data_IF_319865698463
#
_entry.id   IF_319865698463
#
_cell.length_a   1.000
_cell.length_b   1.000
_cell.length_c   1.000
_cell.angle_alpha   90.00
_cell.angle_beta   90.00
_cell.angle_gamma   90.00
#
_symmetry.space_group_name_H-M   'P 1'
#
loop_
_entity.id
_entity.type
_entity.pdbx_description
1 polymer ?
#
# COMPACT_ATOMS: atom_id res chain seq x y z
N UNK A 1 1.33 -17.37 -72.89
CA UNK A 1 1.09 -18.14 -74.12
C UNK A 1 1.48 -19.72 -73.55
N UNK A 2 -0.17 -20.74 -73.66
CA UNK A 2 -0.31 -21.66 -73.74
C UNK A 2 0.25 -22.99 -72.29
N UNK A 3 -0.75 -23.06 -71.70
CA UNK A 3 -1.70 -24.18 -71.44
C UNK A 3 -0.92 -25.68 -71.13
N UNK A 4 -1.44 -26.28 -70.16
CA UNK A 4 -1.92 -27.86 -70.01
C UNK A 4 -1.77 -28.11 -68.46
N UNK A 5 -3.39 -27.36 -68.00
CA UNK A 5 -3.53 -29.35 -66.72
C UNK A 5 -3.17 -30.39 -66.39
N UNK A 6 -3.35 -30.52 -65.23
CA UNK A 6 -4.64 -31.47 -64.67
C UNK A 6 -5.13 -31.52 -63.52
N UNK A 7 -6.83 -31.71 -63.84
CA UNK A 7 -7.75 -31.67 -62.36
C UNK A 7 -7.40 -32.89 -61.32
N UNK A 8 -8.89 -32.66 -60.38
CA UNK A 8 -8.79 -33.45 -58.90
C UNK A 8 -9.09 -34.90 -59.90
N UNK A 9 -9.02 -35.76 -58.53
CA UNK A 9 -10.15 -36.97 -58.35
C UNK A 9 -10.64 -36.47 -57.26
N UNK A 10 -12.29 -37.13 -57.55
CA UNK A 10 -13.49 -36.72 -56.77
C UNK A 10 -14.12 -38.08 -56.85
N UNK A 11 -14.95 -38.16 -56.00
CA UNK A 11 -16.28 -38.11 -54.88
C UNK A 11 -16.49 -39.03 -53.53
N UNK A 12 -17.12 -38.00 -52.83
CA UNK A 12 -17.63 -39.06 -51.47
C UNK A 12 -18.86 -38.31 -50.96
N UNK A 13 -19.82 -37.40 -51.56
CA UNK A 13 -21.54 -37.49 -51.11
C UNK A 13 -21.69 -37.82 -49.46
N UNK A 14 -22.51 -36.70 -48.93
CA UNK A 14 -23.98 -35.85 -49.11
C UNK A 14 -24.23 -35.53 -48.40
N UNK A 15 -25.31 -34.64 -48.64
CA UNK A 15 -26.12 -32.99 -48.56
C UNK A 15 -26.80 -33.87 -47.55
N UNK A 16 -27.33 -32.54 -46.49
CA UNK A 16 -28.96 -31.91 -45.89
C UNK A 16 -28.65 -31.26 -44.83
N UNK A 17 -29.87 -30.17 -44.43
CA UNK A 17 -30.58 -29.40 -45.16
C UNK A 17 -30.87 -28.33 -44.01
N UNK A 18 -31.67 -27.39 -44.35
CA UNK A 18 -32.64 -26.97 -43.78
C UNK A 18 -32.64 -25.13 -43.59
N UNK A 19 -33.10 -24.45 -44.47
CA UNK A 19 -34.38 -23.74 -44.78
C UNK A 19 -34.36 -22.62 -43.81
N UNK A 20 -34.73 -21.31 -44.64
CA UNK A 20 -35.13 -19.88 -44.29
C UNK A 20 -36.73 -20.14 -44.70
N UNK A 21 -37.23 -19.19 -43.34
CA UNK A 21 -38.90 -18.55 -43.87
C UNK A 21 -38.72 -17.49 -43.67
N UNK A 22 -39.36 -16.40 -45.10
CA UNK A 22 -39.67 -15.17 -45.00
C UNK A 22 -41.08 -14.39 -44.36
N UNK A 23 -41.16 -13.49 -44.38
CA UNK A 23 -42.24 -12.87 -44.76
C UNK A 23 -42.37 -11.30 -44.77
N UNK A 24 -43.32 -10.44 -45.78
CA UNK A 24 -42.80 -8.96 -46.50
C UNK A 24 -44.78 -8.67 -46.42
N UNK A 25 -45.23 -7.78 -46.66
CA UNK A 25 -45.07 -6.41 -45.62
C UNK A 25 -46.73 -5.78 -46.23
N UNK A 26 -47.16 -4.82 -45.58
CA UNK A 26 -47.51 -3.52 -46.67
C UNK A 26 -47.02 -2.24 -46.49
N UNK A 27 -46.36 -1.43 -47.14
CA UNK A 27 -47.13 -0.07 -48.04
C UNK A 27 -47.73 1.16 -47.77
N UNK A 28 -47.66 2.53 -47.45
CA UNK A 28 -46.89 3.05 -48.24
C UNK A 28 -47.04 4.65 -48.26
N UNK A 29 -46.64 5.42 -48.37
CA UNK A 29 -47.15 7.24 -47.99
C UNK A 29 -44.93 7.91 -48.87
N UNK A 30 -45.22 8.61 -49.65
CA UNK A 30 -44.28 9.24 -50.27
C UNK A 30 -43.84 10.85 -49.65
N UNK A 31 -42.21 11.12 -49.97
CA UNK A 31 -41.69 11.99 -49.55
C UNK A 31 -40.20 11.97 -48.92
N UNK A 32 -39.52 12.25 -50.06
CA UNK A 32 -37.66 13.22 -50.57
C UNK A 32 -36.80 12.79 -49.26
N UNK A 33 -35.87 11.85 -49.78
CA UNK A 33 -34.69 12.55 -49.73
C UNK A 33 -33.89 13.32 -48.94
N UNK A 34 -33.04 13.00 -48.00
CA UNK A 34 -31.52 13.54 -47.85
C UNK A 34 -30.93 12.28 -46.67
N UNK A 35 -29.77 11.96 -47.57
CA UNK A 35 -28.19 11.25 -46.83
C UNK A 35 -28.14 11.59 -45.37
N UNK A 36 -27.48 11.30 -44.00
CA UNK A 36 -26.63 11.38 -43.54
C UNK A 36 -25.61 10.01 -43.57
N UNK A 37 -24.20 10.13 -43.79
CA UNK A 37 -23.17 9.17 -43.68
C UNK A 37 -22.92 8.35 -42.54
N UNK A 38 -23.48 7.64 -42.04
CA UNK A 38 -22.92 6.75 -40.46
C UNK A 38 -21.95 5.93 -41.60
N UNK A 39 -20.11 5.85 -40.81
CA UNK A 39 -19.16 5.24 -40.86
C UNK A 39 -19.64 4.11 -40.14
N UNK A 40 -19.51 2.83 -40.27
CA UNK A 40 -19.49 2.11 -39.51
C UNK A 40 -17.92 1.63 -38.69
N UNK A 41 -17.54 1.76 -37.93
CA UNK A 41 -16.53 0.98 -37.36
C UNK A 41 -16.57 -0.89 -37.42
N UNK A 42 -14.94 -0.95 -38.18
CA UNK A 42 -14.56 -2.08 -38.21
C UNK A 42 -13.54 -1.98 -37.20
N UNK A 43 -13.84 -3.04 -36.60
CA UNK A 43 -12.59 -3.78 -35.69
C UNK A 43 -11.73 -4.96 -36.38
N UNK A 44 -10.51 -4.07 -36.45
CA UNK A 44 -9.90 -4.89 -37.12
C UNK A 44 -8.86 -6.25 -36.02
N UNK A 45 -9.09 -7.39 -36.21
CA UNK A 45 -8.31 -8.40 -35.33
C UNK A 45 -7.43 -8.97 -36.42
N UNK A 46 -6.25 -8.47 -36.16
CA UNK A 46 -5.32 -9.28 -37.04
C UNK A 46 -5.18 -10.76 -36.65
N UNK A 47 -5.41 -11.88 -37.23
CA UNK A 47 -5.07 -13.26 -37.09
C UNK A 47 -4.09 -13.53 -37.72
N UNK A 48 -2.46 -13.42 -37.69
CA UNK A 48 -1.49 -13.36 -38.07
C UNK A 48 -1.17 -15.24 -38.19
N UNK A 49 -2.13 -16.16 -39.31
CA UNK A 49 -1.29 -17.33 -39.45
C UNK A 49 -0.33 -17.65 -40.40
N UNK A 50 0.74 -17.97 -39.61
CA UNK A 50 1.91 -18.54 -40.32
C UNK A 50 2.00 -19.92 -40.81
N UNK A 51 2.00 -20.12 -42.01
CA UNK A 51 2.55 -20.98 -42.91
C UNK A 51 3.67 -21.63 -42.46
N UNK A 52 3.62 -22.59 -41.77
CA UNK A 52 4.76 -24.11 -41.89
C UNK A 52 5.08 -24.45 -43.33
N UNK A 53 5.95 -24.19 -43.29
CA UNK A 53 7.25 -25.08 -44.40
C UNK A 53 7.14 -25.68 -43.91
N UNK A 54 7.16 -27.34 -44.37
CA UNK A 54 7.74 -28.88 -44.24
C UNK A 54 8.48 -28.91 -45.07
N UNK A 55 10.15 -28.79 -44.83
CA UNK A 55 11.04 -29.30 -45.09
C UNK A 55 11.07 -31.04 -45.00
N UNK A 56 11.39 -31.21 -45.69
CA UNK A 56 11.63 -32.84 -45.73
C UNK A 56 13.14 -33.01 -45.13
N UNK A 57 13.60 -33.30 -43.92
CA UNK A 57 14.92 -33.45 -43.42
C UNK A 57 14.99 -34.68 -43.33
N UNK A 58 15.68 -35.13 -44.11
CA UNK A 58 16.32 -36.53 -43.70
C UNK A 58 16.51 -37.20 -42.45
N UNK A 59 16.56 -38.38 -42.00
CA UNK A 59 16.73 -38.68 -40.08
C UNK A 59 18.31 -38.39 -39.78
N UNK A 60 17.93 -37.10 -38.82
CA UNK A 60 18.68 -36.64 -37.97
C UNK A 60 18.36 -37.93 -36.70
N UNK A 61 20.02 -38.26 -36.52
CA UNK A 61 20.41 -39.19 -34.98
C UNK A 61 19.81 -38.15 -34.08
N UNK A 62 19.02 -38.77 -32.84
CA UNK A 62 18.86 -38.14 -32.04
C UNK A 62 19.91 -37.83 -31.58
N UNK A 63 19.85 -36.37 -31.43
CA UNK A 63 21.21 -35.26 -30.68
C UNK A 63 20.13 -35.20 -29.23
N UNK A 64 21.02 -35.69 -28.38
CA UNK A 64 20.67 -35.81 -27.06
C UNK A 64 20.92 -34.29 -26.34
N UNK A 65 19.63 -34.11 -26.58
CA UNK A 65 18.99 -32.44 -26.52
C UNK A 65 17.81 -31.92 -26.39
N UNK A 66 17.33 -33.40 -25.55
CA UNK A 66 15.59 -33.03 -25.37
C UNK A 66 15.57 -32.83 -23.67
N UNK A 67 16.56 -33.63 -23.07
CA UNK A 67 16.11 -33.40 -21.89
C UNK A 67 16.19 -32.15 -21.20
N UNK A 68 15.08 -31.96 -20.31
CA UNK A 68 15.20 -30.97 -19.19
C UNK A 68 16.35 -30.91 -18.42
N UNK A 69 17.19 -29.74 -18.69
CA UNK A 69 18.15 -29.25 -17.32
C UNK A 69 18.17 -28.27 -16.78
N UNK A 70 17.18 -27.69 -16.67
CA UNK A 70 16.53 -26.61 -15.59
C UNK A 70 15.26 -26.44 -15.84
N UNK A 71 15.01 -25.91 -14.28
CA UNK A 71 13.36 -25.42 -14.31
C UNK A 71 13.31 -24.11 -13.87
N UNK A 72 12.50 -23.09 -14.30
CA UNK A 72 12.09 -21.87 -14.02
C UNK A 72 10.59 -21.95 -13.26
N UNK A 73 11.00 -20.74 -12.32
CA UNK A 73 9.36 -20.71 -11.87
C UNK A 73 9.37 -19.15 -11.72
N UNK A 74 8.11 -18.91 -12.49
CA UNK A 74 7.59 -17.33 -12.69
C UNK A 74 6.18 -17.48 -11.65
N UNK A 75 6.46 -15.93 -11.08
CA UNK A 75 7.57 -15.05 -10.76
C UNK A 75 8.69 -15.88 -9.82
N UNK A 76 9.56 -15.17 -10.17
CA UNK A 76 11.32 -15.63 -9.52
C UNK A 76 11.30 -15.05 -7.50
N UNK A 77 10.89 -14.02 -7.51
CA UNK A 77 10.33 -13.33 -6.64
C UNK A 77 9.09 -12.75 -6.36
N UNK A 78 8.20 -12.32 -5.29
CA UNK A 78 7.16 -11.50 -4.78
C UNK A 78 7.03 -11.89 -3.57
N UNK A 79 6.74 -10.67 -2.99
CA UNK A 79 6.74 -9.90 -1.33
C UNK A 79 5.00 -10.32 -1.34
N UNK A 80 4.29 -10.86 -0.52
CA UNK A 80 3.69 -11.37 0.22
C UNK A 80 2.45 -10.84 1.79
N UNK A 81 1.36 -10.96 2.07
CA UNK A 81 1.01 -10.15 3.18
C UNK A 81 0.94 -11.85 3.93
N UNK A 82 0.82 -11.87 5.03
CA UNK A 82 0.42 -13.10 5.44
C UNK A 82 -1.38 -13.55 5.15
N UNK A 83 -1.48 -14.55 4.75
CA UNK A 83 -2.78 -15.59 4.35
C UNK A 83 -2.96 -15.28 2.41
N UNK A 84 -2.13 -14.19 2.18
CA UNK A 84 -2.36 -13.66 0.50
C UNK A 84 -1.67 -14.80 0.04
N UNK A 85 -2.75 -14.94 -1.24
CA UNK A 85 -2.06 -16.15 -2.49
C UNK A 85 -1.55 -15.73 -3.74
N UNK A 86 -0.65 -16.28 -4.36
CA UNK A 86 0.45 -16.57 -5.29
C UNK A 86 0.37 -17.63 -6.25
N UNK A 87 0.13 -17.37 -7.64
CA UNK A 87 -0.03 -18.35 -8.61
C UNK A 87 1.30 -17.75 -8.92
N UNK A 88 2.07 -19.21 -8.85
CA UNK A 88 3.19 -19.79 -9.43
C UNK A 88 3.71 -20.80 -10.80
N UNK A 89 3.98 -20.58 -11.95
CA UNK A 89 4.06 -21.52 -13.18
C UNK A 89 5.65 -21.87 -13.12
N UNK A 90 5.85 -23.43 -13.40
CA UNK A 90 6.73 -23.50 -13.85
C UNK A 90 7.07 -24.02 -15.43
N UNK A 91 8.50 -23.90 -16.23
CA UNK A 91 8.96 -24.04 -17.30
C UNK A 91 10.30 -24.76 -17.75
N UNK A 92 10.19 -25.74 -18.25
CA UNK A 92 11.68 -26.50 -18.50
C UNK A 92 12.46 -25.58 -19.77
N UNK A 93 13.82 -25.91 -19.39
CA UNK A 93 14.78 -25.44 -20.63
C UNK A 93 16.06 -26.88 -20.77
N UNK A 94 15.63 -27.02 -22.27
CA UNK A 94 16.72 -27.99 -22.44
C UNK A 94 18.40 -27.46 -22.66
N UNK A 95 19.19 -28.37 -22.72
CA UNK A 95 20.30 -27.96 -22.89
C UNK A 95 20.60 -26.92 -24.22
N UNK A 96 19.63 -26.91 -25.22
CA UNK A 96 19.43 -25.79 -26.48
C UNK A 96 19.20 -24.39 -26.19
N UNK A 97 18.63 -24.36 -24.65
CA UNK A 97 18.11 -23.33 -24.39
C UNK A 97 16.17 -22.70 -24.85
N UNK A 98 15.77 -24.09 -25.44
CA UNK A 98 14.60 -24.10 -25.71
C UNK A 98 13.80 -24.17 -24.40
N UNK A 99 12.03 -23.50 -24.63
CA UNK A 99 11.59 -23.62 -23.28
C UNK A 99 10.70 -25.05 -23.78
N UNK A 100 10.12 -25.31 -22.87
CA UNK A 100 9.23 -26.57 -22.94
C UNK A 100 8.24 -26.52 -21.85
N UNK A 101 6.96 -27.24 -21.71
CA UNK A 101 5.72 -27.16 -21.09
C UNK A 101 6.64 -28.67 -19.88
N UNK A 102 6.34 -28.48 -18.63
CA UNK A 102 6.63 -29.89 -17.91
C UNK A 102 5.90 -30.24 -16.78
N UNK A 103 5.46 -30.93 -16.04
CA UNK A 103 5.20 -31.40 -14.78
C UNK A 103 5.87 -31.55 -13.75
N UNK A 104 5.76 -30.43 -12.92
CA UNK A 104 6.47 -30.76 -11.61
C UNK A 104 5.29 -30.81 -10.51
N UNK A 105 6.52 -31.49 -9.39
CA UNK A 105 5.58 -31.83 -8.13
C UNK A 105 6.38 -30.12 -7.35
N UNK A 106 5.11 -29.37 -6.42
CA UNK A 106 5.20 -28.33 -5.88
C UNK A 106 5.34 -28.35 -4.48
N UNK A 107 6.62 -27.99 -4.17
CA UNK A 107 7.11 -28.21 -2.63
C UNK A 107 6.98 -26.67 -1.53
N UNK A 108 6.98 -26.47 -0.73
CA UNK A 108 7.44 -25.27 0.24
C UNK A 108 8.04 -25.35 1.29
N UNK A 109 8.50 -24.71 1.76
CA UNK A 109 9.56 -25.02 3.25
C UNK A 109 8.33 -23.88 4.56
N UNK A 110 7.54 -22.74 4.10
CA UNK A 110 6.29 -22.87 4.85
C UNK A 110 5.19 -22.45 4.29
N UNK A 111 4.07 -22.16 4.96
CA UNK A 111 2.59 -21.81 4.68
C UNK A 111 2.26 -23.36 3.73
N UNK A 112 1.40 -22.43 2.59
CA UNK A 112 0.70 -24.35 1.69
C UNK A 112 0.85 -24.22 -0.05
N UNK A 113 0.92 -24.84 -0.56
CA UNK A 113 1.07 -24.97 -2.01
C UNK A 113 0.46 -26.03 -2.35
N UNK A 114 -0.66 -25.32 -3.22
CA UNK A 114 -1.77 -26.62 -3.90
C UNK A 114 -0.87 -27.31 -5.04
N UNK A 115 -1.16 -28.29 -5.73
CA UNK A 115 -0.63 -28.86 -6.94
C UNK A 115 -0.32 -27.96 -8.64
N UNK A 116 -1.59 -27.18 -8.26
CA UNK A 116 -1.72 -26.55 -9.53
C UNK A 116 -0.73 -24.94 -9.19
N UNK A 117 0.33 -25.17 -8.37
CA UNK A 117 1.51 -23.90 -8.04
C UNK A 117 0.30 -22.80 -7.25
N UNK A 118 -0.81 -22.47 -6.77
CA UNK A 118 -1.15 -21.88 -5.80
C UNK A 118 -0.58 -21.76 -4.35
N UNK A 119 0.14 -20.82 -4.12
CA UNK A 119 1.10 -20.59 -2.72
C UNK A 119 -0.10 -19.88 -1.97
N UNK A 120 -0.06 -20.18 -0.44
CA UNK A 120 -0.70 -19.15 0.30
C UNK A 120 0.13 -19.26 1.23
N UNK A 121 0.83 -17.62 1.71
CA UNK A 121 1.40 -17.27 2.96
C UNK A 121 0.70 -17.65 4.53
N UNK A 122 1.74 -18.17 5.42
CA UNK A 122 1.45 -18.17 6.69
C UNK A 122 1.93 -17.18 7.24
N UNK A 123 1.68 -17.07 8.58
CA UNK A 123 2.00 -16.18 9.44
C UNK A 123 3.27 -16.19 10.32
N UNK A 124 4.28 -16.66 9.57
CA UNK A 124 5.33 -16.95 10.10
C UNK A 124 6.64 -15.92 9.38
N UNK A 125 7.23 -15.27 10.69
CA UNK A 125 8.29 -14.10 9.68
C UNK A 125 9.29 -14.83 8.77
N UNK A 126 9.73 -15.52 8.72
CA UNK A 126 10.74 -16.16 8.02
C UNK A 126 10.65 -16.21 6.42
N UNK A 127 11.28 -15.62 5.41
CA UNK A 127 10.93 -15.79 3.90
C UNK A 127 11.05 -17.63 3.63
N UNK A 128 10.10 -17.76 2.58
CA UNK A 128 9.31 -18.80 1.93
C UNK A 128 10.54 -19.65 0.47
N UNK A 129 10.82 -20.16 0.51
CA UNK A 129 10.96 -20.62 -0.71
C UNK A 129 10.10 -21.51 -1.26
N UNK A 130 9.56 -21.45 -2.73
CA UNK A 130 8.96 -22.16 -3.23
C UNK A 130 9.66 -22.79 -4.35
N UNK A 131 9.24 -24.77 -4.26
CA UNK A 131 10.25 -24.74 -5.51
C UNK A 131 9.30 -26.10 -6.05
N UNK A 132 9.98 -26.33 -7.69
CA UNK A 132 9.18 -27.01 -8.48
C UNK A 132 10.15 -28.06 -9.00
N UNK A 133 9.58 -29.15 -8.49
CA UNK A 133 10.40 -30.28 -9.03
C UNK A 133 10.18 -31.01 -10.12
N UNK A 134 10.25 -31.38 -11.30
CA UNK A 134 9.81 -32.20 -12.48
C UNK A 134 10.12 -33.66 -11.96
N UNK A 135 8.78 -34.43 -12.54
CA UNK A 135 8.11 -35.60 -12.26
C UNK A 135 9.25 -36.76 -12.61
N UNK A 136 9.93 -37.27 -12.00
CA UNK A 136 10.69 -38.36 -12.25
C UNK A 136 12.14 -37.95 -12.19
N UNK A 137 11.99 -36.84 -12.32
CA UNK A 137 14.00 -35.91 -12.26
C UNK A 137 14.33 -35.54 -10.66
N UNK A 138 15.67 -34.90 -10.63
CA UNK A 138 16.11 -34.04 -9.80
C UNK A 138 15.97 -32.68 -10.19
N UNK A 139 16.13 -32.44 -10.85
CA UNK A 139 15.98 -31.12 -11.81
C UNK A 139 14.79 -30.20 -10.94
N UNK A 140 15.09 -29.17 -10.50
CA UNK A 140 14.11 -28.47 -10.03
C UNK A 140 14.83 -26.54 -10.02
N UNK A 141 13.30 -25.82 -9.50
CA UNK A 141 13.64 -24.32 -9.80
C UNK A 141 13.00 -23.76 -8.56
N UNK A 142 13.63 -22.58 -8.20
CA UNK A 142 13.20 -21.80 -7.07
C UNK A 142 12.68 -20.99 -7.15
N UNK A 143 11.44 -20.43 -6.47
CA UNK A 143 10.78 -18.75 -6.47
C UNK A 143 10.83 -18.76 -4.58
N UNK A 144 11.57 -17.15 -4.50
CA UNK A 144 11.26 -16.71 -3.36
C UNK A 144 9.81 -15.94 -2.96
N UNK A 145 9.32 -16.06 -1.47
CA UNK A 145 8.56 -15.40 -0.87
C UNK A 145 9.09 -14.69 -0.11
N UNK A 146 9.05 -13.28 -0.48
CA UNK A 146 9.59 -12.73 1.21
C UNK A 146 8.37 -12.00 1.61
N UNK A 147 8.02 -13.19 3.00
CA UNK A 147 6.70 -12.68 3.59
C UNK A 147 6.86 -11.18 4.31
N UNK A 148 5.69 -10.16 4.39
CA UNK A 148 5.75 -8.79 5.22
C UNK A 148 5.17 -9.08 6.32
N UNK A 149 6.43 -9.16 7.09
CA UNK A 149 6.39 -8.99 7.88
C UNK A 149 5.68 -8.14 8.79
N UNK A 150 4.41 -8.37 9.61
CA UNK A 150 3.04 -7.53 10.01
C UNK A 150 3.72 -6.85 11.53
N UNK A 151 3.82 -5.36 11.80
CA UNK A 151 3.93 -5.26 13.14
C UNK A 151 3.03 -5.78 13.59
N UNK A 152 3.52 -6.03 15.23
CA UNK A 152 2.73 -6.77 16.39
C UNK A 152 1.11 -5.85 16.70
N UNK A 153 -0.19 -6.29 16.65
CA UNK A 153 -1.15 -6.06 16.57
C UNK A 153 -0.92 -4.81 18.37
N UNK A 154 -1.22 -3.61 17.75
CA UNK A 154 -2.09 -2.86 18.91
C UNK A 154 -3.63 -2.96 19.12
N UNK A 155 -3.90 -2.88 20.31
CA UNK A 155 -5.28 -2.01 20.70
C UNK A 155 -5.25 -0.59 20.29
N UNK A 156 -4.60 0.36 20.43
CA UNK A 156 -4.38 1.57 20.58
C UNK A 156 -3.18 2.20 19.84
N UNK A 157 -3.11 3.01 18.52
CA UNK A 157 -1.95 3.60 18.00
C UNK A 157 -2.46 5.01 18.14
N UNK A 158 -1.09 5.59 18.36
CA UNK A 158 -1.27 7.39 18.74
C UNK A 158 -0.12 8.16 17.64
N UNK A 159 -0.55 8.85 17.05
CA UNK A 159 0.40 9.85 16.50
C UNK A 159 0.73 11.46 16.69
N UNK A 160 1.33 11.61 17.52
CA UNK A 160 1.82 13.11 17.08
C UNK A 160 2.25 13.58 15.93
N UNK A 161 2.14 15.09 15.37
CA UNK A 161 2.84 15.33 14.52
C UNK A 161 3.51 16.61 14.91
N UNK A 162 4.75 16.97 15.19
CA UNK A 162 5.48 18.38 15.41
C UNK A 162 6.08 18.70 14.36
N UNK A 163 6.11 19.99 14.12
CA UNK A 163 6.70 20.54 12.66
C UNK A 163 7.87 21.23 12.52
N UNK A 164 8.53 21.48 11.35
CA UNK A 164 9.57 22.58 10.55
C UNK A 164 10.98 22.32 11.28
N UNK A 165 11.64 21.30 11.62
CA UNK A 165 12.65 20.75 12.28
C UNK A 165 13.84 20.23 11.64
N UNK A 166 14.89 20.73 11.57
CA UNK A 166 15.71 19.28 10.98
C UNK A 166 16.20 18.38 12.03
N UNK A 167 16.28 17.17 11.80
CA UNK A 167 16.66 16.10 12.65
C UNK A 167 17.86 16.58 13.61
N UNK A 168 18.31 17.15 13.36
CA UNK A 168 19.91 17.46 13.90
C UNK A 168 19.52 19.09 15.19
N UNK A 169 18.31 19.23 15.11
CA UNK A 169 17.87 20.28 15.77
C UNK A 169 17.36 19.83 17.30
N UNK A 170 16.75 18.54 16.71
CA UNK A 170 15.24 17.58 17.94
C UNK A 170 16.55 16.67 18.46
N UNK A 171 16.72 15.72 17.54
CA UNK A 171 17.88 14.77 18.14
C UNK A 171 19.35 14.98 18.67
N UNK A 172 18.81 14.71 20.12
CA UNK A 172 20.84 14.45 20.39
C UNK A 172 20.97 16.66 20.45
N UNK A 173 20.02 16.95 21.15
CA UNK A 173 19.61 18.80 21.24
C UNK A 173 19.26 18.64 22.54
N UNK A 174 19.89 19.77 23.77
CA UNK A 174 19.88 20.20 24.50
C UNK A 174 18.01 20.45 24.61
N UNK A 175 17.29 21.20 23.86
CA UNK A 175 16.33 21.75 23.53
C UNK A 175 14.98 20.91 23.57
N UNK A 176 15.04 19.50 23.50
CA UNK A 176 14.39 18.77 23.61
C UNK A 176 14.48 16.94 24.26
N UNK A 177 15.12 17.43 25.25
CA UNK A 177 15.48 16.36 26.51
C UNK A 177 14.29 15.01 26.84
N UNK A 178 12.92 15.36 26.63
CA UNK A 178 12.27 14.44 26.98
C UNK A 178 11.81 13.64 25.31
N UNK A 179 11.67 14.39 24.58
CA UNK A 179 11.34 13.25 23.22
C UNK A 179 12.83 12.18 22.86
N UNK A 180 14.29 13.23 22.99
CA UNK A 180 15.40 12.55 22.72
C UNK A 180 15.47 11.19 23.65
N UNK A 181 14.86 11.58 24.89
CA UNK A 181 14.97 10.15 26.26
C UNK A 181 14.11 9.39 25.76
N UNK A 182 12.86 9.26 25.27
CA UNK A 182 12.34 8.32 24.00
C UNK A 182 12.88 7.67 23.04
N UNK A 183 13.53 8.49 21.96
CA UNK A 183 14.25 7.84 20.91
C UNK A 183 15.43 7.10 21.92
N UNK A 184 16.28 7.25 22.91
CA UNK A 184 17.05 6.57 23.47
C UNK A 184 16.64 5.04 24.19
N UNK A 185 15.16 5.38 24.49
CA UNK A 185 14.82 4.13 25.33
C UNK A 185 13.99 3.43 24.34
N UNK A 186 13.46 3.62 23.40
CA UNK A 186 12.03 2.66 22.40
C UNK A 186 13.13 2.80 20.91
N UNK A 187 12.35 2.97 19.74
CA UNK A 187 13.04 3.18 18.60
C UNK A 187 13.03 4.87 17.43
N UNK A 188 13.89 4.88 17.41
CA UNK A 188 14.40 5.55 16.22
C UNK A 188 14.67 5.63 14.75
N UNK A 189 14.16 6.10 13.70
CA UNK A 189 14.69 5.92 12.60
C UNK A 189 15.29 7.12 12.23
N UNK A 190 16.63 6.78 12.06
CA UNK A 190 17.81 7.47 11.84
C UNK A 190 17.86 8.11 10.43
N UNK A 191 16.95 7.48 9.67
CA UNK A 191 17.21 7.66 8.06
C UNK A 191 16.23 8.19 7.65
N UNK A 192 14.90 8.83 8.23
CA UNK A 192 13.51 9.68 8.15
C UNK A 192 13.84 10.27 7.52
N UNK A 193 12.92 10.46 6.03
CA UNK A 193 12.37 12.04 5.51
C UNK A 193 10.87 12.32 5.00
N UNK A 194 11.17 13.53 5.30
CA UNK A 194 9.71 13.95 4.96
C UNK A 194 9.36 14.39 3.48
N UNK A 195 8.10 14.49 2.74
CA UNK A 195 7.98 14.13 1.77
C UNK A 195 8.02 15.23 0.84
N UNK A 196 7.68 16.76 0.76
CA UNK A 196 7.62 17.66 0.57
C UNK A 196 7.52 19.50 1.78
N UNK A 197 7.55 20.17 0.48
CA UNK A 197 7.07 22.01 1.60
C UNK A 197 6.05 22.29 0.90
N UNK A 198 4.90 23.24 1.66
CA UNK A 198 5.03 23.26 3.09
C UNK A 198 3.97 22.52 3.87
N UNK A 199 4.16 22.08 4.59
CA UNK A 199 3.67 21.20 6.01
C UNK A 199 2.45 20.70 5.37
N UNK A 200 1.30 21.36 4.77
CA UNK A 200 0.35 20.38 4.26
C UNK A 200 0.11 19.21 3.72
N UNK A 201 1.49 19.29 3.07
CA UNK A 201 1.31 18.14 2.11
C UNK A 201 1.66 16.67 2.61
N UNK A 202 2.52 17.23 3.65
CA UNK A 202 2.76 16.23 5.00
C UNK A 202 2.12 15.53 5.63
N UNK A 203 0.66 16.07 6.09
CA UNK A 203 -0.27 16.17 6.65
C UNK A 203 -1.22 15.19 5.69
N UNK A 204 -1.30 15.72 4.71
CA UNK A 204 -2.05 14.92 3.97
C UNK A 204 -1.53 13.63 3.23
N UNK A 205 0.14 13.36 3.36
CA UNK A 205 0.99 12.15 2.73
C UNK A 205 0.46 10.88 4.18
N UNK A 206 0.48 11.69 5.37
CA UNK A 206 0.14 10.82 6.80
C UNK A 206 -1.17 10.43 6.73
N UNK A 207 -2.28 11.30 6.05
CA UNK A 207 -3.21 10.93 5.92
C UNK A 207 -4.14 10.01 4.98
N UNK A 208 -3.43 9.95 3.85
CA UNK A 208 -3.98 9.69 2.51
C UNK A 208 -2.70 9.16 1.77
N UNK A 209 -1.53 8.77 2.77
CA UNK A 209 -0.40 8.21 1.34
C UNK A 209 0.03 9.20 0.26
N UNK A 210 -1.28 10.57 0.21
CA UNK A 210 -0.41 11.22 -1.06
C UNK A 210 -0.54 12.83 -0.64
N UNK A 211 0.64 13.39 -1.23
CA UNK A 211 0.46 14.59 -1.24
C UNK A 211 -0.44 15.51 -2.05
N UNK A 212 -1.52 15.84 -1.51
CA UNK A 212 -3.21 16.18 -2.06
C UNK A 212 -2.15 17.91 -2.80
N UNK A 213 -1.79 18.83 -2.01
CA UNK A 213 -1.92 19.99 -2.09
C UNK A 213 -0.28 20.46 -1.30
N UNK A 214 0.36 21.56 -1.85
CA UNK A 214 1.25 22.15 -1.16
C UNK A 214 0.90 23.71 -1.08
N UNK A 215 -0.38 23.77 -0.72
CA UNK A 215 -1.49 25.48 -0.62
C UNK A 215 -1.63 25.40 1.01
N UNK A 216 -1.01 26.20 1.74
CA UNK A 216 -1.57 26.14 3.21
C UNK A 216 -2.92 26.77 3.13
N UNK A 217 -3.26 27.79 2.12
CA UNK A 217 -4.57 27.93 1.98
C UNK A 217 -5.69 27.10 1.72
N UNK A 218 -5.28 25.62 0.93
CA UNK A 218 -5.97 24.79 0.56
C UNK A 218 -6.99 24.86 1.88
N UNK A 219 -8.53 24.20 1.14
CA UNK A 219 -9.84 24.42 1.84
C UNK A 219 -10.96 23.24 1.12
N UNK A 220 -10.87 22.82 -0.01
CA UNK A 220 -11.32 21.99 -0.50
C UNK A 220 -11.54 20.71 0.17
N UNK A 221 -12.67 20.10 -0.61
CA UNK A 221 -12.79 18.62 0.47
C UNK A 221 -12.26 17.95 -0.44
N UNK A 222 -11.09 16.38 0.52
CA UNK A 222 -10.77 15.73 -0.23
C UNK A 222 -11.41 14.88 -0.09
N UNK A 223 -11.70 13.46 -1.38
CA UNK A 223 -12.46 12.81 -2.00
C UNK A 223 -11.64 11.25 -1.87
N UNK A 224 -10.46 11.03 -1.98
CA UNK A 224 -9.59 10.39 -2.10
C UNK A 224 -9.30 9.23 -1.21
N UNK A 225 -9.18 7.83 -1.34
CA UNK A 225 -9.02 7.05 -0.65
C UNK A 225 -7.89 7.37 0.92
N UNK A 226 -8.45 7.09 2.24
CA UNK A 226 -8.03 8.21 3.34
C UNK A 226 -7.89 7.05 4.50
N UNK A 227 -6.98 6.98 5.47
CA UNK A 227 -6.97 6.36 6.79
C UNK A 227 -8.33 6.41 7.41
N UNK A 228 -8.79 7.11 7.66
CA UNK A 228 -10.53 7.13 7.86
C UNK A 228 -11.31 5.97 7.81
N UNK A 229 -11.08 6.23 5.99
CA UNK A 229 -11.97 4.94 5.02
C UNK A 229 -12.05 3.62 5.59
N UNK A 230 -10.26 3.20 5.72
CA UNK A 230 -9.62 2.43 6.02
C UNK A 230 -9.86 1.73 7.28
N UNK A 231 -9.66 2.38 8.46
CA UNK A 231 -10.02 2.41 9.69
C UNK A 231 -11.66 1.57 9.73
N UNK A 232 -12.59 2.69 9.10
CA UNK A 232 -13.91 2.29 8.88
C UNK A 232 -14.33 1.12 8.61
N UNK A 233 -13.81 0.51 7.51
CA UNK A 233 -13.68 -0.55 6.80
C UNK A 233 -13.78 -1.54 7.66
N UNK A 234 -12.08 -1.31 8.08
CA UNK A 234 -11.70 -2.60 9.19
C UNK A 234 -12.75 -2.69 10.70
N UNK A 235 -13.93 -1.66 10.77
CA UNK A 235 -14.56 -1.57 12.18
C UNK A 235 -13.73 -1.27 13.12
N UNK A 236 -12.80 -0.21 12.73
CA UNK A 236 -11.67 0.39 13.69
C UNK A 236 -12.55 1.93 13.75
N UNK A 237 -12.25 2.31 15.10
CA UNK A 237 -12.63 3.34 16.03
C UNK A 237 -11.54 4.82 16.00
N UNK A 238 -11.67 6.07 15.61
CA UNK A 238 -10.86 6.55 15.46
C UNK A 238 -11.55 8.40 16.28
N UNK A 239 -10.34 9.21 16.36
CA UNK A 239 -10.38 10.61 16.63
C UNK A 239 -9.03 11.22 16.13
N UNK A 240 -9.35 12.76 16.14
CA UNK A 240 -8.60 13.56 16.22
C UNK A 240 -8.65 14.52 17.41
N UNK A 241 -7.69 14.51 17.98
CA UNK A 241 -7.42 15.64 19.46
C UNK A 241 -6.76 16.56 18.75
N UNK A 242 -7.15 17.77 18.84
CA UNK A 242 -6.62 19.08 18.48
C UNK A 242 -6.89 19.77 19.44
N UNK A 243 -5.43 20.82 19.61
CA UNK A 243 -5.46 21.81 20.71
C UNK A 243 -6.18 23.04 19.98
N UNK A 244 -7.14 23.93 20.96
CA UNK A 244 -7.84 25.08 20.45
C UNK A 244 -8.49 24.85 19.15
N UNK A 245 -8.98 23.73 18.89
CA UNK A 245 -10.55 23.21 18.56
C UNK A 245 -11.58 23.76 18.72
N UNK A 246 -12.38 24.46 18.28
CA UNK A 246 -13.34 25.90 18.89
C UNK A 246 -14.90 24.52 19.39
N UNK A 247 -14.67 23.89 18.65
CA UNK A 247 -16.54 22.69 19.38
C UNK A 247 -15.51 21.37 18.86
N UNK A 248 -16.44 20.07 19.53
CA UNK A 248 -16.38 19.08 18.43
C UNK A 248 -17.39 19.00 17.20
N UNK A 249 -16.81 18.37 16.02
CA UNK A 249 -16.85 18.42 14.79
C UNK A 249 -16.70 19.80 13.89
N UNK A 250 -15.58 20.92 14.49
CA UNK A 250 -15.21 21.92 13.71
C UNK A 250 -15.04 21.66 12.82
N UNK A 251 -14.95 22.34 11.51
CA UNK A 251 -14.56 21.90 10.08
C UNK A 251 -14.10 23.51 9.61
N UNK A 252 -14.50 24.71 9.97
CA UNK A 252 -13.97 25.91 10.01
C UNK A 252 -12.65 25.97 9.78
N UNK A 253 -12.39 27.35 8.87
CA UNK A 253 -10.81 28.08 8.93
C UNK A 253 -9.88 27.78 10.42
N UNK A 254 -8.94 28.17 10.02
CA UNK A 254 -7.92 28.36 11.65
C UNK A 254 -8.49 29.61 12.01
N UNK A 255 -8.37 29.46 13.71
CA UNK A 255 -8.71 30.39 14.73
C UNK A 255 -7.98 30.19 16.00
N UNK A 256 -7.62 31.17 16.80
CA UNK A 256 -6.90 31.52 17.88
C UNK A 256 -5.34 30.44 16.96
N UNK A 257 -4.77 29.40 18.23
CA UNK A 257 -3.64 28.79 18.08
C UNK A 257 -4.09 27.42 17.16
N UNK A 258 -5.26 27.56 16.43
CA UNK A 258 -5.78 26.46 15.92
C UNK A 258 -5.56 26.04 14.46
N UNK A 259 -4.59 25.59 13.96
CA UNK A 259 -4.93 25.53 12.11
C UNK A 259 -4.89 23.99 11.50
N UNK A 260 -5.94 24.05 10.72
CA UNK A 260 -6.87 23.02 10.31
C UNK A 260 -5.84 22.40 9.25
N UNK A 261 -4.53 23.35 8.76
CA UNK A 261 -3.96 22.75 7.81
C UNK A 261 -3.43 21.31 8.59
N UNK A 262 -2.66 21.59 10.28
CA UNK A 262 -2.51 20.19 10.74
C UNK A 262 -3.46 19.65 11.50
N UNK A 263 -4.60 18.93 10.85
CA UNK A 263 -5.27 18.34 10.51
C UNK A 263 -6.62 18.18 9.68
N UNK A 264 -5.46 17.96 8.76
CA UNK A 264 -6.61 17.66 7.36
C UNK A 264 -7.69 16.68 7.46
N UNK A 265 -7.77 15.92 8.80
CA UNK A 265 -8.73 15.31 8.62
C UNK A 265 -10.50 15.72 8.89
N UNK A 266 -10.01 17.00 8.90
CA UNK A 266 -11.05 18.39 8.74
C UNK A 266 -11.35 18.35 7.14
N UNK A 267 -10.67 17.91 6.10
CA UNK A 267 -10.78 18.02 4.72
C UNK A 267 -11.26 17.01 3.85
N UNK A 268 -11.36 15.62 4.81
CA UNK A 268 -11.49 14.51 4.24
C UNK A 268 -13.08 14.10 4.12
N UNK A 269 -13.42 13.70 2.98
CA UNK A 269 -15.20 13.63 2.73
C UNK A 269 -15.95 12.92 3.94
N UNK A 270 -14.94 11.81 3.99
CA UNK A 270 -15.16 10.72 4.78
C UNK A 270 -15.63 11.22 6.38
N UNK A 271 -15.39 12.36 6.47
CA UNK A 271 -15.28 12.91 7.79
C UNK A 271 -16.43 14.22 7.60
N UNK A 272 -15.86 14.93 6.61
CA UNK A 272 -17.15 16.12 6.19
C UNK A 272 -18.27 16.04 6.06
N UNK A 273 -18.84 14.55 5.35
CA UNK A 273 -19.72 14.16 4.70
C UNK A 273 -20.57 13.13 5.49
N UNK A 274 -20.17 12.76 6.71
CA UNK A 274 -20.67 12.10 7.79
C UNK A 274 -21.06 12.43 9.02
N UNK A 275 -21.93 13.34 9.69
CA UNK A 275 -22.18 13.78 10.73
C UNK A 275 -21.57 12.91 12.21
N UNK A 276 -21.61 11.47 11.77
CA UNK A 276 -21.05 10.71 13.34
C UNK A 276 -19.35 10.46 13.06
N UNK A 277 -18.74 10.78 11.65
CA UNK A 277 -17.64 10.84 11.59
C UNK A 277 -16.79 12.35 12.23
N UNK A 278 -17.68 13.38 11.92
CA UNK A 278 -17.37 14.90 11.80
C UNK A 278 -16.75 15.05 13.40
N UNK A 279 -18.00 13.96 14.09
CA UNK A 279 -17.87 14.19 16.07
C UNK A 279 -16.50 13.30 16.50
N UNK A 280 -15.93 12.94 16.15
CA UNK A 280 -14.44 12.31 15.97
C UNK A 280 -13.47 13.48 15.98
N UNK A 281 -13.64 14.57 15.35
CA UNK A 281 -12.90 16.07 15.59
C UNK A 281 -13.35 16.57 16.82
N UNK A 282 -12.28 16.14 18.05
CA UNK A 282 -12.48 16.93 18.94
C UNK A 282 -10.73 18.37 20.11
N UNK A 283 -11.85 18.34 20.58
CA UNK A 283 -10.58 19.40 21.17
C UNK A 283 -9.69 18.41 22.13
N UNK A 284 -8.53 19.00 22.22
CA UNK A 284 -7.45 17.98 22.49
C UNK A 284 -7.58 17.91 24.15
N UNK A 285 -8.41 18.28 24.74
CA UNK A 285 -9.23 18.55 26.56
C UNK A 285 -9.71 17.21 26.57
N UNK A 286 -10.18 16.79 25.57
CA UNK A 286 -10.85 15.26 25.66
C UNK A 286 -9.82 14.03 26.13
N UNK A 287 -8.65 13.85 25.74
CA UNK A 287 -7.86 13.35 25.34
C UNK A 287 -7.64 12.81 26.90
N UNK A 288 -7.41 13.45 27.81
CA UNK A 288 -7.00 13.36 28.90
C UNK A 288 -8.39 12.41 29.77
N UNK A 289 -9.96 12.92 29.82
CA UNK A 289 -11.02 12.49 30.22
C UNK A 289 -11.04 11.09 29.63
N UNK A 290 -10.58 10.99 28.27
CA UNK A 290 -10.77 9.45 27.53
C UNK A 290 -10.01 8.27 27.55
N UNK A 291 -8.52 8.94 27.93
CA UNK A 291 -7.53 8.55 28.65
C UNK A 291 -7.88 7.45 30.23
N UNK A 292 -8.62 8.70 31.18
CA UNK A 292 -8.78 8.28 32.20
C UNK A 292 -10.06 7.41 32.57
N UNK A 293 -11.15 7.79 31.63
CA UNK A 293 -12.08 6.35 31.78
C UNK A 293 -11.72 4.89 30.76
N UNK A 294 -10.67 4.95 29.86
CA UNK A 294 -10.24 3.89 29.01
C UNK A 294 -11.30 3.60 27.85
N UNK A 295 -11.28 5.24 27.16
CA UNK A 295 -11.93 5.55 26.14
C UNK A 295 -11.83 5.98 25.09
N UNK A 296 -10.42 5.76 25.01
CA UNK A 296 -9.97 6.20 23.89
C UNK A 296 -9.89 5.00 22.88
N UNK A 297 -9.42 6.10 21.26
CA UNK A 297 -10.24 5.10 20.08
C UNK A 297 -8.91 4.36 19.78
N UNK A 298 -9.46 3.14 18.57
CA UNK A 298 -8.32 2.46 17.89
C UNK A 298 -6.93 3.50 17.28
N UNK A 299 -7.43 4.32 16.73
CA UNK A 299 -6.73 5.31 16.25
C UNK A 299 -6.64 6.74 16.62
N UNK A 300 -5.61 7.55 17.22
CA UNK A 300 -5.86 8.68 17.99
C UNK A 300 -4.54 9.73 17.10
N UNK A 301 -5.33 10.40 16.20
CA UNK A 301 -4.64 11.70 15.24
C UNK A 301 -4.32 13.28 16.64
N UNK A 302 -3.12 13.28 17.10
CA UNK A 302 -2.49 14.14 17.95
C UNK A 302 -2.20 15.27 17.68
N UNK A 303 -2.89 16.92 17.49
CA UNK A 303 -2.32 18.15 16.86
C UNK A 303 -2.27 19.05 17.67
N UNK A 304 -0.99 19.33 17.94
CA UNK A 304 -1.11 20.91 19.31
C UNK A 304 -1.14 21.46 18.41
N UNK A 305 -1.28 22.31 19.08
CA UNK A 305 -1.09 24.40 18.49
C UNK A 305 -0.20 24.56 18.08
N UNK A 306 -0.38 25.59 17.45
CA UNK A 306 0.86 26.62 16.80
C UNK A 306 1.55 26.87 17.75
N UNK A 307 1.85 27.19 18.86
CA UNK A 307 2.42 27.48 20.03
C UNK A 307 3.64 25.79 20.51
N UNK A 308 2.98 24.67 20.67
CA UNK A 308 3.11 23.47 21.26
C UNK A 308 3.75 22.63 19.98
N UNK A 309 3.52 22.83 18.74
CA UNK A 309 3.77 21.93 17.68
C UNK A 309 5.84 22.40 17.52
N UNK A 310 6.00 22.52 17.83
CA UNK A 310 7.52 23.40 17.81
C UNK A 310 7.69 24.58 16.83
N UNK A 311 7.08 24.59 16.10
CA UNK A 311 7.07 25.57 15.14
C UNK A 311 7.15 27.06 15.70
N UNK A 312 5.93 27.75 15.88
CA UNK A 312 5.57 29.37 16.23
C UNK A 312 6.22 29.76 17.63
N UNK A 313 6.70 28.83 18.42
CA UNK A 313 7.12 28.44 19.98
C UNK A 313 9.04 27.94 19.58
N UNK A 314 9.56 27.75 20.94
CA UNK A 314 10.41 26.94 21.12
C UNK A 314 10.28 25.70 21.00
N UNK A 315 11.51 24.70 20.25
CA UNK A 315 11.58 23.19 20.73
C UNK A 315 11.52 23.10 22.32
N UNK A 316 11.70 23.99 23.24
CA UNK A 316 11.36 23.58 24.98
C UNK A 316 10.38 23.76 25.41
N UNK A 317 9.15 24.62 24.35
CA UNK A 317 7.73 24.56 24.74
C UNK A 317 7.63 23.51 23.96
N UNK A 318 7.50 23.02 23.27
CA UNK A 318 6.84 21.57 22.58
C UNK A 318 7.33 20.47 22.92
N UNK A 319 8.45 20.06 23.97
CA UNK A 319 9.44 19.25 24.36
C UNK A 319 8.39 19.21 25.97
N UNK A 320 8.13 20.37 26.83
CA UNK A 320 7.65 20.54 27.87
C UNK A 320 6.14 19.72 27.21
N UNK A 321 5.39 20.36 26.13
CA UNK A 321 4.50 20.19 26.10
C UNK A 321 3.59 18.50 25.50
N UNK A 322 5.05 17.47 25.10
CA UNK A 322 5.03 16.34 25.35
C UNK A 322 5.26 15.56 26.68
N UNK A 323 6.27 16.14 27.19
CA UNK A 323 6.35 15.73 28.48
C UNK A 323 5.35 15.77 29.84
N UNK A 324 4.20 16.83 29.30
CA UNK A 324 3.58 17.12 30.19
C UNK A 324 1.94 16.05 29.31
N UNK A 325 1.75 16.25 28.48
CA UNK A 325 0.17 15.60 27.73
C UNK A 325 0.47 13.90 27.40
N UNK A 326 1.74 13.50 26.79
CA UNK A 326 2.00 12.35 26.49
C UNK A 326 2.82 11.30 27.60
N UNK A 327 3.70 11.83 28.27
CA UNK A 327 3.98 10.84 29.19
C UNK A 327 2.80 10.40 29.99
N UNK A 328 1.89 10.72 30.38
CA UNK A 328 0.52 10.40 31.24
C UNK A 328 0.04 8.45 30.15
N UNK A 329 0.10 9.39 28.89
CA UNK A 329 -0.50 7.87 28.11
C UNK A 329 0.58 6.89 27.96
N UNK A 330 1.74 7.14 28.39
CA UNK A 330 2.68 6.07 28.05
C UNK A 330 2.79 5.30 29.30
N UNK A 331 2.36 6.00 30.54
CA UNK A 331 2.66 5.40 32.08
C UNK A 331 1.06 4.80 31.92
N UNK A 332 0.56 4.93 31.31
CA UNK A 332 -1.37 4.16 31.48
C UNK A 332 -1.02 2.60 31.36
N UNK A 333 -1.58 2.43 31.56
CA UNK A 333 -2.16 0.73 31.96
C UNK A 333 -2.55 0.15 30.51
N UNK A 334 -3.53 0.85 30.07
CA UNK A 334 -4.16 0.58 28.95
C UNK A 334 -2.90 1.28 27.41
N UNK A 335 -1.86 1.54 27.52
CA UNK A 335 -0.80 1.99 26.94
C UNK A 335 0.49 0.46 26.81
N UNK A 336 0.96 0.46 27.91
CA UNK A 336 1.21 -0.71 28.38
C UNK A 336 1.05 -1.83 28.23
N UNK A 337 -0.48 -2.18 27.90
CA UNK A 337 -0.63 -3.69 27.12
C UNK A 337 -0.64 -3.85 26.24
N UNK A 338 -0.64 -2.59 24.91
CA UNK A 338 -0.24 -3.22 23.59
C UNK A 338 -0.17 -1.54 22.76
N UNK A 339 -0.19 -0.74 23.44
CA UNK A 339 -0.16 0.87 22.89
C UNK A 339 1.34 1.10 21.81
N UNK A 340 0.52 1.92 20.89
CA UNK A 340 2.01 2.09 20.07
C UNK A 340 1.55 4.04 19.68
N UNK A 341 2.93 4.48 20.13
CA UNK A 341 3.10 5.84 19.92
C UNK A 341 4.25 6.12 18.73
N UNK A 342 3.60 7.10 18.13
CA UNK A 342 4.89 7.88 16.96
C UNK A 342 4.79 9.04 17.34
N UNK A 343 5.90 9.48 17.25
CA UNK A 343 5.98 11.11 17.61
C UNK A 343 6.92 10.94 16.15
N UNK A 344 6.37 12.09 15.26
CA UNK A 344 6.81 12.44 13.93
C UNK A 344 6.90 13.84 14.12
N UNK A 345 8.43 14.59 13.17
CA UNK A 345 8.23 15.76 12.63
C UNK A 345 7.41 16.00 11.02
N UNK A 346 6.77 16.96 10.57
CA UNK A 346 6.14 17.49 9.42
C UNK A 346 7.23 16.99 8.57
N UNK A 347 8.24 18.17 8.51
CA UNK A 347 9.08 18.35 7.81
C UNK A 347 10.60 19.48 8.25
N UNK A 348 11.70 18.84 7.21
CA UNK A 348 12.81 20.14 8.05
C UNK A 348 12.32 21.38 7.90
N UNK A 349 13.76 22.23 8.91
CA UNK A 349 13.67 23.60 8.30
C UNK A 349 14.50 24.25 7.38
N UNK A 350 15.98 23.20 7.02
CA UNK A 350 16.56 23.95 5.97
C UNK A 350 16.96 23.04 5.24
N UNK A 351 16.57 21.87 5.16
CA UNK A 351 16.53 20.82 4.45
C UNK A 351 15.51 20.20 3.60
N UNK A 352 15.69 19.80 1.87
CA UNK A 352 15.07 19.59 0.85
C UNK A 352 15.68 17.89 0.17
N UNK A 353 16.16 17.32 1.41
CA UNK A 353 16.60 16.53 0.91
C UNK A 353 15.34 15.37 0.57
N UNK A 354 15.37 14.57 -0.25
CA UNK A 354 14.69 13.40 -0.52
C UNK A 354 12.56 14.46 -0.44
N UNK A 355 12.47 15.48 -0.45
CA UNK A 355 11.71 16.49 -0.74
C UNK A 355 11.58 17.25 0.18
N UNK A 356 10.98 16.81 1.74
CA UNK A 356 11.11 17.34 3.11
C UNK A 356 12.20 17.71 3.94
N UNK A 357 13.34 17.00 3.44
CA UNK A 357 14.19 16.83 4.55
C UNK A 357 14.20 16.02 5.60
N UNK A 358 15.47 15.87 6.27
CA UNK A 358 15.50 14.68 7.28
C UNK A 358 15.18 15.37 8.58
N UNK A 359 14.02 14.76 9.15
CA UNK A 359 13.59 14.86 10.23
C UNK A 359 13.45 13.84 11.37
N UNK A 360 13.14 14.25 12.98
CA UNK A 360 13.12 13.24 13.69
C UNK A 360 11.60 12.20 13.23
N UNK A 361 11.92 10.84 13.80
CA UNK A 361 10.54 10.03 13.82
C UNK A 361 11.15 9.18 14.97
N UNK A 362 9.82 8.80 16.00
CA UNK A 362 10.20 7.77 17.22
C UNK A 362 9.15 6.97 17.55
N UNK A 363 9.46 6.15 17.79
CA UNK A 363 8.22 5.07 17.84
C UNK A 363 8.46 4.76 19.49
N UNK A 364 7.43 4.32 20.35
CA UNK A 364 7.42 4.26 21.44
C UNK A 364 6.16 3.25 21.84
N UNK A 365 6.27 2.14 22.54
CA UNK A 365 5.18 0.98 22.97
C UNK A 365 6.16 -0.35 23.43
N UNK A 366 5.38 -0.45 24.36
CA UNK A 366 5.81 -1.78 25.30
C UNK A 366 6.65 -3.04 24.40
N UNK A 367 5.78 -2.89 22.86
CA UNK A 367 5.99 -3.96 21.91
C UNK A 367 7.77 -3.40 20.80
N UNK A 368 7.85 -2.23 21.33
CA UNK A 368 9.31 -1.68 20.52
C UNK A 368 10.49 -2.42 21.01
N UNK A 369 11.54 -3.10 19.98
CA UNK A 369 12.28 -2.39 20.45
C UNK A 369 13.68 -1.62 21.26
N UNK A 370 13.93 -2.09 22.61
CA UNK A 370 14.39 -1.04 23.40
C UNK A 370 15.35 -0.41 22.69
N UNK A 371 15.91 0.94 22.86
CA UNK A 371 17.06 1.34 21.67
C UNK A 371 17.26 1.16 20.99
N UNK A 372 16.22 0.74 19.67
CA UNK A 372 16.95 0.52 18.60
C UNK A 372 16.75 1.73 17.86
N UNK A 373 17.96 1.67 16.53
CA UNK A 373 18.52 2.74 15.38
C UNK A 373 18.36 1.84 14.51
N UNK A 374 17.80 2.28 13.43
CA UNK A 374 16.95 1.80 11.93
C UNK A 374 18.13 2.77 11.32
N UNK A 375 18.49 2.17 9.91
CA UNK A 375 19.26 2.91 9.01
C UNK A 375 18.34 2.77 7.58
N UNK A 376 17.35 2.34 7.34
CA UNK A 376 16.44 2.42 6.96
C UNK A 376 16.14 3.54 6.05
N UNK A 377 15.54 3.32 5.04
CA UNK A 377 15.09 4.89 4.71
C UNK A 377 13.56 4.68 4.51
N UNK A 378 12.70 6.00 5.59
CA UNK A 378 11.77 5.78 5.86
C UNK A 378 10.80 7.19 5.29
N UNK A 379 9.71 7.48 4.81
CA UNK A 379 8.87 8.43 4.16
C UNK A 379 7.19 8.48 5.26
N UNK A 380 6.45 9.31 5.46
CA UNK A 380 5.29 9.53 5.63
C UNK A 380 4.16 8.50 5.30
N UNK A 381 4.37 8.24 4.06
CA UNK A 381 3.82 6.82 3.81
C UNK A 381 4.02 5.52 4.54
N UNK A 382 5.06 5.47 4.99
CA UNK A 382 5.54 4.15 5.48
C UNK A 382 5.27 4.59 7.06
N UNK A 383 4.83 6.25 7.50
CA UNK A 383 4.48 6.09 8.83
C UNK A 383 2.76 5.49 8.35
N UNK A 384 2.09 5.98 7.47
CA UNK A 384 0.48 5.69 7.68
C UNK A 384 0.50 4.22 7.59
N UNK A 385 1.79 3.57 6.94
CA UNK A 385 1.62 1.69 6.08
C UNK A 385 1.79 1.74 7.91
N UNK A 386 2.51 1.78 8.40
CA UNK A 386 2.55 1.08 10.17
C UNK A 386 1.46 1.74 10.96
N UNK A 387 1.05 1.89 11.30
CA UNK A 387 -0.09 3.00 11.81
C UNK A 387 -1.27 1.91 11.34
N UNK A 388 -1.65 1.66 10.20
CA UNK A 388 -2.73 0.68 9.52
C UNK A 388 -2.42 -0.70 9.82
N UNK A 389 -1.00 -1.06 9.86
CA UNK A 389 -0.43 -2.55 9.58
C UNK A 389 -0.84 -3.23 11.69
N UNK A 390 -0.66 -2.43 12.32
CA UNK A 390 -0.27 -2.15 13.62
C UNK A 390 -1.71 -2.44 14.07
N UNK A 391 -2.60 -1.68 13.71
CA UNK A 391 -4.20 -1.65 13.65
C UNK A 391 -4.97 -2.98 13.13
N UNK A 392 -3.89 -3.91 12.62
CA UNK A 392 -4.79 -5.25 11.64
C UNK A 392 -5.79 -4.57 10.20
N UNK A 393 -5.29 -3.56 9.81
CA UNK A 393 -5.68 -3.13 8.73
C UNK A 393 -4.96 -3.88 7.72
N UNK A 394 -5.38 -4.46 6.27
CA UNK A 394 -5.15 -5.18 5.37
C UNK A 394 -4.81 -4.01 3.86
N UNK A 395 -5.61 -2.96 4.17
CA UNK A 395 -5.50 -2.34 2.69
C UNK A 395 -5.07 -1.03 3.32
N UNK A 396 -4.25 -0.34 2.60
CA UNK A 396 -3.43 1.01 2.94
C UNK A 396 -3.88 1.78 1.41
N UNK A 397 -4.02 3.11 1.94
CA UNK A 397 -4.18 4.23 0.60
C UNK A 397 -3.01 4.80 0.27
N UNK A 398 -3.47 5.07 -0.99
CA UNK A 398 -2.21 6.01 -1.84
C UNK A 398 -0.55 5.32 -1.79
N UNK A 399 0.46 5.93 -1.79
CA UNK A 399 1.86 5.42 -1.47
C UNK A 399 2.02 4.14 -0.40
N UNK A 400 1.25 4.35 0.47
CA UNK A 400 1.28 3.33 1.64
C UNK A 400 1.21 2.03 1.59
N UNK A 401 0.65 1.64 0.40
CA UNK A 401 0.51 -0.03 -0.03
C UNK A 401 1.21 -0.08 -0.59
N UNK A 402 2.59 0.78 -0.43
CA UNK A 402 3.83 -0.12 -1.54
C UNK A 402 5.24 0.71 -0.31
N UNK A 403 4.88 1.23 0.28
CA UNK A 403 5.80 2.08 1.17
C UNK A 403 6.88 1.33 1.70
N UNK A 404 8.13 1.07 2.22
CA UNK A 404 9.06 0.18 2.89
C UNK A 404 8.43 -0.14 4.31
N UNK A 405 7.54 -1.13 5.16
CA UNK A 405 7.66 -1.43 6.40
C UNK A 405 8.40 -1.43 7.24
N UNK A 406 7.59 -1.08 8.44
CA UNK A 406 8.64 -0.13 9.58
C UNK A 406 8.30 -1.53 10.75
N UNK A 407 8.19 -2.71 10.32
CA UNK A 407 8.06 -3.86 11.46
C UNK A 407 9.44 -4.38 11.91
N UNK A 408 10.46 -3.91 11.42
CA UNK A 408 11.86 -4.12 12.04
C UNK A 408 11.88 -3.15 13.63
N UNK A 409 10.99 -2.21 13.87
CA UNK A 409 11.28 -1.50 15.43
C UNK A 409 10.46 -2.76 16.41
N UNK A 410 10.11 -3.86 16.11
CA UNK A 410 9.77 -4.44 17.23
C UNK A 410 9.78 -5.85 17.03
N UNK A 411 10.03 -6.42 18.15
CA UNK A 411 10.19 -8.29 18.44
C UNK A 411 9.65 -8.96 17.91
N UNK A 412 9.59 -9.68 16.68
CA UNK A 412 8.49 -10.83 16.58
C UNK A 412 7.39 -11.23 17.11
#
# INVERSE_FOLDING_TARGET
>A
MIEITVEPCVPGLRSSASTLLRAKPPAAGKGAMSLPRVRASITALTLLSLVALVGCELPIHPRDGSAVVQIRVAPDSVALDPSQTQGFVASGRTAGGDSMAVDVTWTTSAGTITPAGVYTADTGAADVIVTATLVGSQVSGVAHVRKRRVAPQAGHVFIVTEENHDYSAVIGSSSMPYLTSLAQQYGLATQYYANTHPSIGNYFELATGQIITNNDSYSTIVTVDNVVRRLLAAGKTWKSYAEDLPSVGYTGPDVGGYARKHNVFALLSDVVNDSSQRTRLVPFIQFAPDLANGTLPDFSNIVPNLCNDAHDCSLTTADTWLGNNIAPLIASPTFQQDGLLIIVFDESGSDSTNGGGRIAWVVVGPKSKPGYLSTTLYQHQSTLRLILEALGVAQFPGAAATAPAMTEFFTP
#
